data_IF_160330284186
#
_entry.id   IF_160330284186
#
_cell.length_a   1.000
_cell.length_b   1.000
_cell.length_c   1.000
_cell.angle_alpha   90.00
_cell.angle_beta   90.00
_cell.angle_gamma   90.00
#
_symmetry.space_group_name_H-M   'P 1'
#
loop_
_entity.id
_entity.type
_entity.pdbx_description
1 polymer ?
#
# COMPACT_ATOMS: atom_id res chain seq x y z
N UNK A 1 -6.90 4.77 7.82
CA UNK A 1 -6.53 3.48 7.78
C UNK A 1 -7.28 2.68 8.95
N UNK A 2 -8.42 1.84 8.78
CA UNK A 2 -8.87 1.22 9.82
C UNK A 2 -8.80 -0.02 9.60
N UNK A 3 -8.13 -0.76 10.73
CA UNK A 3 -7.84 -2.25 11.01
C UNK A 3 -8.04 -3.00 12.00
N UNK A 4 -8.48 -4.22 12.02
CA UNK A 4 -8.19 -5.17 13.03
C UNK A 4 -6.93 -6.66 13.19
N UNK A 5 -5.99 -6.38 14.22
CA UNK A 5 -5.37 -7.08 14.44
C UNK A 5 -5.51 -8.42 15.27
N UNK A 6 -4.38 -9.40 15.14
CA UNK A 6 -4.74 -10.61 16.39
C UNK A 6 -3.32 -10.64 16.39
N UNK A 7 -3.26 -11.23 17.59
CA UNK A 7 -1.41 -11.38 18.10
C UNK A 7 -1.35 -13.08 18.99
N UNK A 8 -0.91 -14.16 18.25
CA UNK A 8 -0.81 -15.38 18.95
C UNK A 8 0.28 -15.42 18.79
N UNK A 9 0.78 -15.11 20.88
CA UNK A 9 1.77 -15.42 21.81
C UNK A 9 2.68 -16.80 21.19
N UNK A 10 3.26 -17.35 20.51
CA UNK A 10 4.40 -18.53 20.34
C UNK A 10 5.21 -18.71 21.58
N UNK A 11 5.79 -17.58 22.24
CA UNK A 11 7.00 -17.66 23.02
C UNK A 11 6.36 -16.58 23.63
N UNK A 12 7.82 -15.96 24.71
CA UNK A 12 7.48 -14.50 25.42
C UNK A 12 7.88 -13.54 24.75
N UNK A 13 8.99 -14.06 24.11
CA UNK A 13 9.68 -12.58 23.28
C UNK A 13 8.90 -12.66 21.54
N UNK A 14 8.14 -13.46 21.28
CA UNK A 14 7.60 -14.10 20.16
C UNK A 14 6.61 -14.53 19.83
N UNK A 15 5.69 -13.79 18.51
CA UNK A 15 4.65 -14.12 18.54
C UNK A 15 3.90 -13.73 17.30
N UNK A 16 3.49 -14.82 16.70
CA UNK A 16 2.76 -14.13 15.38
C UNK A 16 1.63 -13.46 15.14
N UNK A 17 2.37 -12.22 14.54
CA UNK A 17 0.69 -10.98 14.31
C UNK A 17 0.41 -10.87 12.86
N UNK A 18 -1.13 -11.03 12.90
CA UNK A 18 -2.24 -10.79 11.47
C UNK A 18 -2.49 -9.62 11.51
N UNK A 19 -3.07 -8.68 10.73
CA UNK A 19 -3.89 -7.81 10.72
C UNK A 19 -4.57 -7.54 9.25
N UNK A 20 -5.82 -7.54 9.45
CA UNK A 20 -6.69 -6.86 8.50
C UNK A 20 -7.44 -5.63 8.04
N UNK A 21 -6.47 -5.27 6.84
CA UNK A 21 -6.66 -3.51 6.75
C UNK A 21 -7.45 -3.54 5.61
N UNK A 22 -7.50 -1.91 5.44
CA UNK A 22 -8.20 -1.33 3.96
C UNK A 22 -6.54 -0.25 3.85
N UNK A 23 -6.43 -0.68 2.62
CA UNK A 23 -5.36 0.56 2.31
C UNK A 23 -6.03 1.21 0.91
N UNK A 24 -5.46 2.59 0.82
CA UNK A 24 -6.10 3.46 -0.36
C UNK A 24 -4.66 3.80 -0.59
N UNK A 25 -4.09 3.77 -2.11
CA UNK A 25 -3.07 4.18 -2.73
C UNK A 25 -3.47 5.94 -4.00
N UNK A 26 -3.04 6.40 -3.58
CA UNK A 26 -3.09 7.35 -4.78
C UNK A 26 -1.79 8.03 -5.36
N UNK A 27 -1.90 8.20 -6.81
CA UNK A 27 -0.89 8.76 -7.83
C UNK A 27 -1.21 9.88 -8.30
N UNK A 28 -0.28 10.57 -8.45
CA UNK A 28 -0.61 11.54 -9.64
C UNK A 28 0.58 11.50 -10.66
N UNK A 29 0.21 11.59 -12.11
CA UNK A 29 1.74 11.36 -12.79
C UNK A 29 1.05 12.52 -14.21
N UNK A 30 2.55 13.16 -13.96
CA UNK A 30 1.79 14.81 -14.99
C UNK A 30 2.79 13.86 -16.82
N UNK A 31 1.99 13.95 -17.48
CA UNK A 31 2.86 13.76 -18.84
C UNK A 31 2.77 14.74 -19.48
N UNK A 32 4.04 14.88 -20.48
CA UNK A 32 4.21 16.15 -21.39
C UNK A 32 4.40 15.62 -22.55
N UNK A 33 3.48 16.03 -23.66
CA UNK A 33 3.90 15.16 -24.50
C UNK A 33 4.38 16.14 -25.71
N UNK A 34 4.85 16.07 -26.56
CA UNK A 34 5.82 17.20 -27.74
C UNK A 34 4.39 17.86 -28.19
N UNK A 35 3.53 17.53 -27.96
CA UNK A 35 2.36 18.51 -28.80
C UNK A 35 1.17 19.32 -28.58
N UNK A 36 1.51 20.24 -27.63
CA UNK A 36 0.32 20.98 -26.79
C UNK A 36 -0.33 20.69 -25.43
N UNK A 37 -0.38 19.07 -25.85
CA UNK A 37 -1.20 18.84 -24.32
C UNK A 37 -0.67 18.50 -22.90
N UNK A 38 -1.21 18.81 -22.17
CA UNK A 38 -0.15 18.44 -20.58
C UNK A 38 -1.31 17.18 -20.05
N UNK A 39 -0.69 15.75 -20.01
CA UNK A 39 -1.86 14.85 -19.52
C UNK A 39 -1.84 15.01 -18.14
N UNK A 40 -2.21 15.21 -17.19
CA UNK A 40 -2.70 14.53 -15.56
C UNK A 40 -3.15 13.46 -15.55
N UNK A 41 -2.74 12.48 -15.07
CA UNK A 41 -3.51 11.16 -14.62
C UNK A 41 -3.39 10.55 -12.89
N UNK A 42 -4.45 10.79 -12.67
CA UNK A 42 -4.78 10.53 -10.94
C UNK A 42 -4.85 9.27 -10.87
N UNK A 43 -4.30 8.49 -10.13
CA UNK A 43 -4.53 6.99 -9.78
C UNK A 43 -5.37 6.66 -8.27
N UNK A 44 -6.37 6.10 -8.26
CA UNK A 44 -6.47 5.48 -6.95
C UNK A 44 -7.07 4.01 -6.83
N UNK A 45 -6.24 3.43 -6.01
CA UNK A 45 -6.47 1.95 -5.70
C UNK A 45 -6.79 1.64 -4.55
N UNK A 46 -7.38 0.65 -4.26
CA UNK A 46 -8.28 0.43 -2.66
C UNK A 46 -7.85 -1.35 -2.51
N UNK A 47 -7.03 -1.71 -1.94
CA UNK A 47 -6.57 -2.88 -1.19
C UNK A 47 -7.12 -3.56 0.10
N UNK A 48 -7.52 -4.66 0.24
CA UNK A 48 -7.94 -4.88 1.30
C UNK A 48 -6.48 -5.85 1.69
N UNK A 49 -5.86 -5.83 2.53
CA UNK A 49 -4.52 -6.59 3.19
C UNK A 49 -4.34 -7.13 3.87
N UNK A 50 -3.46 -8.33 4.53
CA UNK A 50 -3.60 -9.56 5.49
C UNK A 50 -2.46 -9.97 5.58
N UNK A 51 -1.61 -9.28 6.18
CA UNK A 51 -0.03 -9.53 7.23
C UNK A 51 -0.15 -10.59 7.35
N UNK A 52 1.03 -11.63 7.65
CA UNK A 52 1.46 -12.90 8.49
C UNK A 52 2.74 -12.31 8.70
N UNK A 53 3.28 -12.13 9.85
CA UNK A 53 4.31 -11.23 10.48
C UNK A 53 4.82 -11.87 11.33
N UNK A 54 6.06 -12.48 11.85
CA UNK A 54 6.39 -12.87 13.07
C UNK A 54 6.81 -11.80 13.86
N UNK A 55 6.85 -11.41 15.25
CA UNK A 55 6.98 -10.68 15.78
C UNK A 55 8.38 -10.87 16.90
N UNK A 56 8.92 -10.33 17.04
CA UNK A 56 10.59 -10.31 17.94
C UNK A 56 10.04 -9.16 18.79
N UNK A 57 9.75 -9.53 20.13
CA UNK A 57 9.60 -8.06 21.13
C UNK A 57 10.68 -8.20 22.37
N UNK A 58 11.56 -7.17 22.81
CA UNK A 58 12.27 -7.23 23.50
C UNK A 58 11.90 -7.01 24.92
N UNK A 59 12.32 -8.05 25.92
CA UNK A 59 11.96 -7.48 27.42
C UNK A 59 12.53 -6.23 28.18
N UNK A 60 12.13 -4.50 27.79
CA UNK A 60 12.31 -3.92 28.46
C UNK A 60 11.01 -2.76 28.50
N UNK A 61 11.22 -1.86 29.26
CA UNK A 61 10.46 -1.06 29.80
C UNK A 61 9.42 -0.64 28.69
N UNK A 62 9.85 -0.16 27.40
CA UNK A 62 8.74 0.29 26.93
C UNK A 62 8.40 -0.78 25.28
N UNK A 63 9.02 -2.11 25.92
CA UNK A 63 8.85 -3.08 25.07
C UNK A 63 8.76 -2.78 23.56
N UNK A 64 10.35 -2.84 23.08
CA UNK A 64 10.17 -2.53 21.70
C UNK A 64 10.03 -3.58 20.99
N UNK A 65 9.97 -3.48 19.59
CA UNK A 65 9.30 -4.98 18.81
C UNK A 65 10.25 -4.72 17.47
N UNK A 66 10.04 -5.67 16.87
CA UNK A 66 10.34 -5.94 15.38
C UNK A 66 9.82 -6.96 14.64
N UNK A 67 9.05 -6.45 13.46
CA UNK A 67 8.04 -7.46 12.78
C UNK A 67 8.65 -7.36 11.15
N UNK A 68 8.62 -8.91 11.18
CA UNK A 68 8.97 -9.68 9.67
C UNK A 68 7.97 -10.36 9.16
N UNK A 69 7.54 -10.08 7.64
CA UNK A 69 7.27 -11.46 7.05
C UNK A 69 6.64 -10.99 5.82
N UNK A 70 5.29 -11.77 5.42
CA UNK A 70 4.56 -11.53 3.88
C UNK A 70 3.06 -10.70 4.39
N UNK A 71 3.38 -9.84 3.35
CA UNK A 71 2.28 -8.79 3.55
C UNK A 71 1.06 -9.36 1.81
N UNK A 72 -0.41 -10.41 2.17
CA UNK A 72 -1.14 -10.31 0.88
C UNK A 72 -2.20 -9.07 0.79
N UNK A 73 -2.22 -8.29 -0.63
CA UNK A 73 -3.18 -7.44 -0.73
C UNK A 73 -3.91 -7.96 -1.59
N UNK A 74 -5.28 -8.09 -1.84
CA UNK A 74 -6.15 -7.89 -2.72
C UNK A 74 -6.79 -6.92 -3.02
N UNK A 75 -6.77 -6.38 -4.79
CA UNK A 75 -7.24 -5.14 -5.03
C UNK A 75 -9.24 -5.15 -5.24
N UNK A 76 -9.06 -4.08 -4.81
CA UNK A 76 -10.85 -4.26 -4.44
C UNK A 76 -11.37 -3.23 -5.39
N UNK A 77 -10.53 -2.17 -5.71
CA UNK A 77 -11.12 -1.52 -7.00
C UNK A 77 -9.67 -0.62 -7.43
N UNK A 78 -9.37 -0.46 -8.73
CA UNK A 78 -8.80 1.12 -8.98
C UNK A 78 -9.38 1.70 -10.29
N UNK A 79 -9.35 2.73 -9.92
CA UNK A 79 -9.75 4.01 -11.19
C UNK A 79 -8.88 4.95 -11.69
N UNK A 80 -8.71 5.59 -12.89
CA UNK A 80 -7.99 6.86 -12.77
C UNK A 80 -8.67 7.82 -13.64
N UNK A 81 -8.65 9.30 -13.00
CA UNK A 81 -9.11 10.14 -13.90
C UNK A 81 -8.10 10.66 -14.77
N UNK A 82 -8.33 11.60 -16.01
CA UNK A 82 -7.45 12.22 -17.14
C UNK A 82 -7.93 13.59 -16.95
N UNK A 83 -6.92 14.63 -17.14
CA UNK A 83 -7.05 15.87 -17.01
C UNK A 83 -6.25 16.45 -17.98
N UNK A 84 -6.72 17.09 -18.55
CA UNK A 84 -6.03 17.85 -19.93
C UNK A 84 -5.95 19.51 -19.54
N UNK A 85 -4.61 19.56 -18.60
CA UNK A 85 -4.28 20.86 -18.09
C UNK A 85 -4.42 22.09 -19.06
N UNK A 86 -3.91 21.85 -20.41
CA UNK A 86 -3.85 22.81 -21.26
C UNK A 86 -5.14 23.42 -21.53
N UNK A 87 -6.30 22.53 -22.31
CA UNK A 87 -7.83 23.24 -22.44
C UNK A 87 -8.28 22.91 -21.08
N UNK A 88 -7.77 22.53 -19.71
CA UNK A 88 -8.81 22.44 -17.96
C UNK A 88 -9.77 21.33 -18.77
N UNK A 89 -9.76 20.62 -20.04
CA UNK A 89 -10.98 19.10 -19.85
C UNK A 89 -10.75 18.06 -18.80
N UNK A 90 -11.94 18.31 -18.41
CA UNK A 90 -11.92 16.58 -17.50
C UNK A 90 -12.10 15.81 -18.37
N UNK A 91 -10.62 14.21 -19.53
CA UNK A 91 -11.26 13.44 -20.20
C UNK A 91 -12.15 12.61 -19.43
N UNK A 92 -12.70 12.79 -17.89
CA UNK A 92 -13.66 11.38 -17.42
C UNK A 92 -12.28 10.55 -16.05
N UNK A 93 -13.34 9.76 -15.53
CA UNK A 93 -12.88 8.74 -15.08
C UNK A 93 -13.05 7.30 -15.44
N UNK A 94 -11.96 6.51 -15.77
CA UNK A 94 -12.10 4.93 -16.24
C UNK A 94 -11.84 4.31 -15.11
N UNK A 95 -12.75 3.09 -14.87
CA UNK A 95 -12.65 1.55 -14.24
C UNK A 95 -11.53 1.05 -14.32
N UNK A 96 -10.18 0.85 -14.08
CA UNK A 96 -9.07 0.10 -14.65
C UNK A 96 -8.67 -1.39 -13.92
N UNK A 97 -9.53 -1.75 -12.36
CA UNK A 97 -9.69 -2.79 -11.51
C UNK A 97 -9.54 -4.30 -12.39
N UNK A 98 -10.32 -4.41 -13.73
CA UNK A 98 -10.13 -5.28 -14.03
C UNK A 98 -8.69 -6.03 -15.41
N UNK A 99 -8.04 -4.57 -15.31
CA UNK A 99 -6.84 -4.12 -16.18
C UNK A 99 -5.86 -4.36 -15.45
N UNK A 100 -5.49 -4.88 -13.98
CA UNK A 100 -4.49 -4.66 -13.12
C UNK A 100 -4.33 -6.04 -12.45
N UNK A 101 -3.35 -6.69 -12.27
CA UNK A 101 -3.47 -8.01 -11.21
C UNK A 101 -3.86 -7.54 -9.92
N UNK A 102 -4.76 -8.26 -9.56
CA UNK A 102 -5.61 -8.54 -8.00
C UNK A 102 -4.82 -9.06 -7.52
N UNK A 103 -3.84 -9.80 -7.16
CA UNK A 103 -3.03 -10.13 -5.88
C UNK A 103 -1.68 -9.16 -6.20
N UNK A 104 -1.77 -8.78 -4.76
CA UNK A 104 -0.75 -8.01 -4.76
C UNK A 104 0.42 -8.44 -3.63
N UNK A 105 1.72 -8.76 -3.55
CA UNK A 105 2.65 -9.25 -2.71
C UNK A 105 3.35 -8.56 -2.10
N UNK A 106 3.66 -8.52 -0.91
CA UNK A 106 4.85 -7.71 -0.08
C UNK A 106 6.02 -8.65 1.04
N UNK A 107 7.26 -7.81 0.69
CA UNK A 107 7.28 -8.16 1.98
C UNK A 107 7.09 -6.75 3.19
N UNK A 108 7.09 -7.24 4.03
CA UNK A 108 6.90 -6.44 5.48
C UNK A 108 7.88 -6.27 6.40
N UNK A 109 8.62 -5.33 6.65
CA UNK A 109 9.65 -4.68 7.95
C UNK A 109 8.58 -3.66 8.80
N UNK A 110 8.52 -4.41 9.94
CA UNK A 110 8.38 -3.41 11.38
C UNK A 110 9.21 -2.93 11.97
N UNK A 111 9.03 -1.65 12.29
CA UNK A 111 9.33 -1.74 13.97
C UNK A 111 8.42 -0.98 14.95
N UNK A 112 8.25 -1.15 16.16
CA UNK A 112 7.30 -0.86 17.12
C UNK A 112 7.74 -0.46 18.40
N UNK A 113 7.02 -0.37 19.45
CA UNK A 113 6.99 -0.24 20.55
C UNK A 113 5.34 -0.23 21.15
N UNK A 114 5.17 -1.06 22.32
CA UNK A 114 4.29 -1.00 23.37
C UNK A 114 4.65 -0.20 24.73
N UNK A 115 3.65 0.35 25.00
CA UNK A 115 3.68 0.64 26.21
C UNK A 115 2.74 0.65 27.00
N UNK A 116 2.43 -0.13 28.22
CA UNK A 116 1.32 -0.36 29.24
C UNK A 116 1.05 1.20 30.04
N UNK A 117 -0.17 1.59 29.59
CA UNK A 117 -1.36 2.79 30.22
C UNK A 117 -2.07 2.30 30.94
N UNK A 118 -1.95 2.16 32.66
CA UNK A 118 -3.19 1.63 33.12
C UNK A 118 -3.72 0.18 32.87
N UNK A 119 -4.58 -0.12 32.15
CA UNK A 119 -5.20 -1.54 31.48
C UNK A 119 -5.37 -1.29 29.98
N UNK A 120 -4.88 -0.24 29.72
CA UNK A 120 -4.59 -0.55 28.23
C UNK A 120 -3.40 0.00 27.70
N UNK A 121 -3.26 -1.42 26.48
CA UNK A 121 -1.67 -1.06 25.67
C UNK A 121 -1.92 -0.40 24.42
N UNK A 122 -0.84 0.80 24.65
CA UNK A 122 -0.88 1.61 23.40
C UNK A 122 -0.14 0.70 22.65
N UNK A 123 0.45 1.04 21.01
CA UNK A 123 1.09 1.06 20.36
C UNK A 123 1.51 1.73 19.47
N UNK A 124 2.58 1.93 18.81
CA UNK A 124 3.29 2.41 17.81
C UNK A 124 4.09 1.65 16.85
N UNK A 125 3.69 1.31 15.62
CA UNK A 125 4.87 1.07 14.21
C UNK A 125 4.89 1.47 13.52
N UNK A 126 5.97 1.30 12.70
CA UNK A 126 6.05 2.51 11.59
C UNK A 126 6.09 0.44 10.64
N UNK A 127 5.81 0.65 9.24
CA UNK A 127 5.59 -1.02 8.58
C UNK A 127 6.18 -0.52 7.20
N UNK A 128 7.13 -1.10 6.99
CA UNK A 128 8.04 -0.61 5.43
C UNK A 128 7.60 -2.40 4.45
N UNK A 129 6.49 -1.59 3.93
CA UNK A 129 6.18 -3.13 2.46
C UNK A 129 6.89 -2.65 1.31
N UNK A 130 7.63 -3.63 1.02
CA UNK A 130 8.26 -3.94 -0.33
C UNK A 130 7.49 -4.64 -1.33
N UNK A 131 7.28 -4.36 -1.88
CA UNK A 131 6.25 -4.83 -3.27
C UNK A 131 6.98 -5.80 -4.18
N UNK A 132 6.87 -7.24 -4.15
CA UNK A 132 6.73 -8.24 -5.16
C UNK A 132 6.58 -8.13 -5.99
N UNK A 133 5.18 -7.34 -6.40
CA UNK A 133 4.33 -7.55 -7.81
C UNK A 133 4.73 -6.83 -8.38
N UNK A 134 5.38 -7.40 -9.82
CA UNK A 134 5.64 -6.30 -10.76
C UNK A 134 4.34 -5.66 -11.13
N UNK A 135 3.86 -4.80 -11.51
CA UNK A 135 2.79 -4.19 -12.22
C UNK A 135 3.39 -3.77 -13.70
N UNK A 136 2.34 -3.79 -14.72
CA UNK A 136 2.90 -3.19 -16.46
C UNK A 136 1.89 -2.56 -16.73
N UNK A 137 1.86 -1.83 -17.59
CA UNK A 137 0.60 -1.18 -18.34
C UNK A 137 1.54 -1.02 -19.54
N UNK A 138 0.68 -1.55 -20.81
CA UNK A 138 0.99 -1.20 -22.01
C UNK A 138 0.33 -0.29 -22.41
N UNK A 139 0.54 1.54 -22.21
CA UNK A 139 -0.30 2.24 -23.34
C UNK A 139 -0.10 2.21 -24.01
N UNK A 140 -0.93 1.41 -25.16
CA UNK A 140 -0.87 0.89 -26.41
C UNK A 140 -2.53 2.28 -26.95
N UNK A 141 -3.16 2.41 -26.52
CA UNK A 141 -4.36 2.17 -27.03
C UNK A 141 -5.09 3.78 -27.64
N UNK A 142 -4.41 4.56 -27.94
CA UNK A 142 -5.18 5.88 -28.40
C UNK A 142 -3.87 6.95 -29.12
N UNK A 143 -2.69 7.05 -29.67
CA UNK A 143 -2.04 7.31 -30.50
C UNK A 143 -1.14 6.26 -31.45
N UNK A 144 -1.31 6.34 -32.40
CA UNK A 144 -0.20 4.89 -33.25
C UNK A 144 0.65 5.46 -33.91
N UNK A 145 1.37 6.36 -33.15
CA UNK A 145 2.61 6.74 -33.19
C UNK A 145 3.72 7.89 -32.04
N UNK A 146 3.36 7.02 -30.75
CA UNK A 146 3.87 7.19 -29.57
C UNK A 146 4.65 5.91 -29.02
N UNK A 147 5.92 5.90 -28.59
CA UNK A 147 6.63 4.48 -28.54
C UNK A 147 5.79 4.07 -27.06
N UNK A 148 5.68 3.00 -27.14
CA UNK A 148 5.36 1.87 -25.82
C UNK A 148 5.86 2.17 -24.51
N UNK A 149 5.44 3.39 -23.89
CA UNK A 149 5.93 3.52 -23.07
C UNK A 149 5.28 2.36 -21.75
N UNK A 150 6.52 0.88 -21.56
CA UNK A 150 6.17 0.13 -20.85
C UNK A 150 6.46 0.47 -19.20
N UNK A 151 5.58 1.49 -19.03
CA UNK A 151 5.42 1.78 -17.30
C UNK A 151 5.56 0.61 -16.94
N UNK A 152 6.14 0.07 -15.71
CA UNK A 152 6.74 -1.02 -14.61
C UNK A 152 6.87 -0.26 -13.70
N UNK A 153 5.94 -1.27 -12.46
CA UNK A 153 6.51 -0.55 -10.98
C UNK A 153 6.16 -1.54 -10.14
N UNK A 154 6.35 -1.68 -9.25
CA UNK A 154 6.04 -1.72 -7.35
C UNK A 154 5.83 -1.17 -6.40
N UNK A 155 4.76 -1.62 -5.77
CA UNK A 155 4.03 -0.64 -5.00
C UNK A 155 5.09 -1.33 -3.24
N UNK A 156 5.78 0.37 -3.19
CA UNK A 156 6.23 0.24 -1.84
C UNK A 156 5.76 1.22 -1.48
N UNK A 157 5.79 1.10 0.20
CA UNK A 157 4.78 1.55 1.34
C UNK A 157 5.56 1.62 2.66
N UNK A 158 5.43 3.14 3.82
CA UNK A 158 5.87 3.39 4.29
C UNK A 158 4.19 3.75 5.17
N UNK A 159 4.20 2.95 6.14
CA UNK A 159 2.89 2.80 7.35
C UNK A 159 3.24 3.15 8.49
N UNK A 160 2.81 4.28 8.88
CA UNK A 160 2.64 5.00 10.62
C UNK A 160 1.44 4.75 11.19
N UNK A 161 1.51 4.12 12.17
CA UNK A 161 0.51 3.51 13.14
C UNK A 161 0.01 3.38 14.30
N UNK A 162 -0.79 4.21 14.78
CA UNK A 162 -0.82 4.03 16.43
C UNK A 162 -2.25 3.36 16.62
N UNK A 163 -1.98 2.31 17.38
CA UNK A 163 -3.31 1.83 17.94
C UNK A 163 -3.01 1.63 19.91
N UNK A 164 -4.21 0.86 19.99
CA UNK A 164 -4.77 0.55 21.65
C UNK A 164 -5.41 -1.37 21.64
N UNK A 165 -5.30 -1.71 22.59
CA UNK A 165 -5.49 -3.20 22.61
C UNK A 165 -6.01 -3.32 24.60
N UNK A 166 -6.58 -3.95 24.95
CA UNK A 166 -6.86 -4.30 26.19
C UNK A 166 -6.08 -6.05 26.34
#
# INVERSE_FOLDING_TARGET
LFGVFGKLKIDNNIALVSELYVLNYFAQVTLTTTIEAILEKHYKASYIRLPFLLRYQIDWIAKPYVDFGLDFGYLLKAEHKEYDLFDNIDNGKFDITNDLTKLDLSFNFGLGMEVELFEQKIFFHTNLLLGLTKYQSSITDRLPYEPEFLLSWRNNSLLLVLGTYF
#
